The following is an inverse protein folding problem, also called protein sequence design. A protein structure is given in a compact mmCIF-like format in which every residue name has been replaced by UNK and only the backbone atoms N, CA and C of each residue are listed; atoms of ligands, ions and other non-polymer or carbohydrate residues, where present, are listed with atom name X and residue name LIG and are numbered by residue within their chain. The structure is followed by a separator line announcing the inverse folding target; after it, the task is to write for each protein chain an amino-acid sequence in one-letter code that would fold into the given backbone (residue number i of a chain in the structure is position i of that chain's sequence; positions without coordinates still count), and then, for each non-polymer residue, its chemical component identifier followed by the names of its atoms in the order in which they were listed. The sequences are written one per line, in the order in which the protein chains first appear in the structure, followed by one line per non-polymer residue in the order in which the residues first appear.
data_IF_871232931198
#
_entry.id   IF_871232931198
#
_cell.length_a   1.000
_cell.length_b   1.000
_cell.length_c   1.000
_cell.angle_alpha   90.00
_cell.angle_beta   90.00
_cell.angle_gamma   90.00
#
_symmetry.space_group_name_H-M   'P 1'
#
loop_
_entity.id
_entity.type
_entity.pdbx_description
1 polymer ?
#
# COMPACT_ATOMS: atom_id res chain seq x y z
N UNK A 1 14.81 22.40 28.02
CA UNK A 1 13.90 21.66 27.53
C UNK A 1 14.68 20.75 26.45
N UNK A 2 14.51 19.11 26.67
CA UNK A 2 14.70 17.71 26.17
C UNK A 2 14.34 18.05 24.51
N UNK A 3 14.82 17.74 23.38
CA UNK A 3 14.28 17.53 22.10
C UNK A 3 12.99 17.64 21.49
N UNK A 4 12.75 18.19 20.73
CA UNK A 4 11.82 18.39 19.74
C UNK A 4 11.43 17.30 18.94
N UNK A 5 10.96 16.07 19.35
CA UNK A 5 10.36 15.10 19.11
C UNK A 5 9.71 15.54 18.02
N UNK A 6 8.64 15.53 16.68
CA UNK A 6 7.64 15.71 15.68
C UNK A 6 6.78 14.63 16.36
N UNK A 7 5.34 15.19 16.45
CA UNK A 7 4.53 14.12 17.02
C UNK A 7 4.63 13.11 16.05
N UNK A 8 4.61 11.76 16.37
CA UNK A 8 4.14 10.62 15.99
C UNK A 8 2.85 10.22 15.31
N UNK A 9 2.49 11.61 14.56
CA UNK A 9 1.09 11.10 14.70
C UNK A 9 0.78 12.05 13.04
N UNK A 10 0.30 11.88 12.35
CA UNK A 10 -0.17 12.39 10.86
C UNK A 10 -0.51 14.22 11.11
N UNK A 11 -0.44 15.15 10.71
CA UNK A 11 -1.19 16.06 10.68
C UNK A 11 -2.14 15.94 9.80
N UNK A 12 -3.45 16.57 10.30
CA UNK A 12 -4.65 16.68 9.10
C UNK A 12 -4.53 16.63 7.45
N UNK A 13 -3.53 17.62 7.29
CA UNK A 13 -3.44 17.62 5.84
C UNK A 13 -2.79 16.22 5.15
N UNK A 14 -2.01 15.65 6.03
CA UNK A 14 -1.05 14.48 5.64
C UNK A 14 -2.35 13.60 5.60
N UNK A 15 -2.98 13.36 6.58
CA UNK A 15 -4.45 12.46 6.23
C UNK A 15 -5.12 12.75 4.89
N UNK A 16 -5.94 13.90 4.85
CA UNK A 16 -6.23 13.96 3.60
C UNK A 16 -5.43 13.80 2.61
N UNK A 17 -3.89 14.15 1.67
CA UNK A 17 -3.23 13.31 1.45
C UNK A 17 -3.23 12.48 0.94
N UNK A 18 -3.23 11.49 1.90
CA UNK A 18 -3.12 9.84 2.18
C UNK A 18 -4.31 9.58 1.90
N UNK A 19 -5.82 9.69 2.07
CA UNK A 19 -7.06 9.46 1.20
C UNK A 19 -6.84 10.04 -0.25
N UNK A 20 -6.63 11.05 -0.74
CA UNK A 20 -6.65 11.30 -2.26
C UNK A 20 -5.55 10.32 -3.22
N UNK A 21 -4.85 8.92 -2.31
CA UNK A 21 -4.25 8.37 -2.82
C UNK A 21 -4.95 6.95 -3.05
N UNK A 22 -5.88 6.79 -1.87
CA UNK A 22 -6.81 5.76 -1.57
C UNK A 22 -7.68 6.03 -2.17
N UNK A 23 -8.72 7.38 -2.20
CA UNK A 23 -9.65 6.83 -3.26
C UNK A 23 -10.35 6.23 -4.16
N UNK A 24 -8.96 6.63 -5.24
CA UNK A 24 -9.36 5.49 -6.44
C UNK A 24 -9.08 4.56 -6.79
N UNK A 25 -7.61 4.02 -5.42
CA UNK A 25 -8.30 2.49 -5.66
C UNK A 25 -9.18 2.26 -5.09
N UNK A 26 -9.87 2.79 -3.96
CA UNK A 26 -10.93 1.45 -3.47
C UNK A 26 -12.28 1.59 -4.39
N UNK A 27 -12.77 2.87 -4.85
CA UNK A 27 -13.28 3.40 -6.15
C UNK A 27 -12.95 2.14 -7.24
N UNK A 28 -12.12 1.94 -7.74
CA UNK A 28 -11.64 0.92 -8.75
C UNK A 28 -11.80 -0.57 -8.11
N UNK A 29 -11.53 -1.36 -7.19
CA UNK A 29 -12.24 -2.40 -6.42
C UNK A 29 -13.87 -2.63 -6.72
N UNK A 30 -14.56 -1.36 -6.07
CA UNK A 30 -15.70 -1.37 -5.93
C UNK A 30 -16.96 -1.55 -7.05
N UNK A 31 -16.02 -1.32 -8.35
CA UNK A 31 -16.22 -1.48 -10.17
C UNK A 31 -15.97 -2.58 -10.52
N UNK A 32 -14.23 -3.16 -10.59
CA UNK A 32 -13.94 -4.18 -11.36
C UNK A 32 -13.92 -5.34 -10.58
N UNK A 33 -14.15 -5.49 -9.04
CA UNK A 33 -14.48 -6.71 -8.35
C UNK A 33 -12.97 -6.59 -7.44
N UNK A 34 -12.76 -7.73 -6.30
CA UNK A 34 -12.06 -7.59 -4.82
C UNK A 34 -10.70 -8.06 -5.54
N UNK A 35 -9.35 -7.47 -4.55
CA UNK A 35 -8.19 -8.02 -4.90
C UNK A 35 -7.93 -9.26 -5.48
N UNK A 36 -7.07 -10.22 -6.09
CA UNK A 36 -6.45 -11.05 -5.88
C UNK A 36 -6.67 -11.78 -4.39
N UNK A 37 -6.36 -13.02 -4.49
CA UNK A 37 -6.72 -13.79 -3.47
C UNK A 37 -5.77 -14.77 -3.41
N UNK A 38 -5.06 -15.19 -2.21
CA UNK A 38 -4.00 -15.89 -2.22
C UNK A 38 -3.75 -16.91 -0.94
N UNK A 39 -3.00 -17.51 -0.85
CA UNK A 39 -2.97 -19.00 0.20
C UNK A 39 -2.49 -18.05 1.52
N UNK A 40 -3.19 -18.39 2.76
CA UNK A 40 -2.72 -18.04 4.02
C UNK A 40 -1.11 -18.71 3.83
N UNK A 41 0.17 -18.33 4.60
CA UNK A 41 1.09 -18.03 4.64
C UNK A 41 2.54 -18.56 3.63
N UNK A 42 1.56 -17.77 2.34
CA UNK A 42 2.32 -17.07 1.32
C UNK A 42 2.10 -15.65 0.92
N UNK A 43 3.49 -15.04 0.89
CA UNK A 43 3.76 -13.89 0.24
C UNK A 43 2.27 -12.73 -0.73
N UNK A 44 1.61 -13.69 -1.38
CA UNK A 44 0.44 -13.14 -2.39
C UNK A 44 0.49 -13.58 -3.21
N UNK A 45 -0.39 -13.07 -4.23
CA UNK A 45 -0.34 -13.60 -5.58
C UNK A 45 0.22 -12.89 -6.65
N UNK A 46 0.60 -14.34 -7.40
CA UNK A 46 1.91 -14.08 -8.31
C UNK A 46 1.53 -12.99 -9.53
N UNK A 47 0.92 -11.90 -9.09
CA UNK A 47 0.45 -10.65 -9.75
C UNK A 47 1.30 -9.83 -8.90
N UNK A 48 1.36 -9.89 -7.50
CA UNK A 48 2.75 -8.99 -7.02
C UNK A 48 4.07 -9.11 -7.12
N UNK A 49 4.64 -10.06 -7.61
CA UNK A 49 5.74 -10.38 -8.37
C UNK A 49 5.87 -9.90 -9.32
N UNK A 50 5.13 -10.62 -10.42
CA UNK A 50 4.99 -9.58 -11.29
C UNK A 50 5.20 -8.11 -11.61
N UNK A 51 4.27 -7.37 -10.47
CA UNK A 51 4.20 -6.00 -10.73
C UNK A 51 5.56 -5.55 -10.67
N UNK A 52 6.65 -5.67 -9.07
CA UNK A 52 7.72 -5.86 -8.77
C UNK A 52 8.49 -5.90 -10.31
N UNK A 53 8.31 -6.88 -10.86
CA UNK A 53 9.72 -7.41 -11.76
C UNK A 53 9.57 -6.61 -13.35
N UNK A 54 8.45 -5.95 -13.39
CA UNK A 54 8.32 -4.97 -14.36
C UNK A 54 9.28 -3.94 -14.40
N UNK A 55 9.29 -3.72 -13.38
CA UNK A 55 10.52 -2.43 -12.85
C UNK A 55 11.78 -3.00 -12.68
N UNK A 56 12.25 -3.99 -12.97
CA UNK A 56 13.62 -5.33 -12.20
C UNK A 56 13.78 -5.63 -10.76
N UNK A 57 12.76 -5.21 -10.48
CA UNK A 57 12.44 -5.65 -8.61
C UNK A 57 12.12 -6.53 -8.64
N UNK A 58 12.58 -7.22 -7.08
CA UNK A 58 12.17 -8.19 -6.20
C UNK A 58 11.77 -8.11 -4.79
N UNK A 59 10.93 -8.61 -4.51
CA UNK A 59 10.69 -8.64 -3.14
C UNK A 59 11.87 -9.08 -2.56
N UNK A 60 12.20 -8.44 -1.25
CA UNK A 60 13.89 -8.51 -0.61
C UNK A 60 14.11 -10.23 0.45
N UNK A 61 12.80 -9.91 0.90
CA UNK A 61 12.19 -11.11 1.89
C UNK A 61 10.69 -11.53 1.28
N UNK A 62 10.79 -12.32 -0.05
CA UNK A 62 9.89 -13.65 -0.17
C UNK A 62 9.53 -15.00 0.35
#
# INVERSE_FOLDING_TARGET
MLLGEPPLFPRHEEVELSWKILDPIEKFWASHGPPEQYRPGTWGPSSADALLARDGRNWRRP
#
